data_IF_768014415160
#
_entry.id   IF_768014415160
#
_cell.length_a   1.000
_cell.length_b   1.000
_cell.length_c   1.000
_cell.angle_alpha   90.00
_cell.angle_beta   90.00
_cell.angle_gamma   90.00
#
_symmetry.space_group_name_H-M   'P 1'
#
loop_
_entity.id
_entity.type
_entity.pdbx_description
1 polymer ?
#
# COMPACT_ATOMS: atom_id res chain seq x y z
N UNK A 1 6.39 22.25 -27.39
CA UNK A 1 6.56 20.86 -27.84
C UNK A 1 6.56 20.19 -26.22
N UNK A 2 6.07 19.18 -25.34
CA UNK A 2 7.04 18.59 -24.29
C UNK A 2 7.79 17.83 -24.63
N UNK A 3 8.49 17.85 -23.46
CA UNK A 3 10.15 16.31 -23.61
C UNK A 3 9.47 15.28 -24.03
N UNK A 4 9.83 14.93 -24.99
CA UNK A 4 9.05 13.04 -25.58
C UNK A 4 10.54 11.93 -25.17
N UNK A 5 9.87 10.94 -24.30
CA UNK A 5 11.07 9.48 -24.16
C UNK A 5 11.97 9.60 -25.67
N UNK A 6 12.73 9.33 -26.06
CA UNK A 6 13.45 9.20 -27.20
C UNK A 6 13.69 7.44 -27.49
N UNK A 7 13.41 6.75 -26.35
CA UNK A 7 13.12 4.99 -26.60
C UNK A 7 12.73 4.42 -25.47
N UNK A 8 12.42 3.23 -25.63
CA UNK A 8 11.36 2.57 -24.73
C UNK A 8 12.60 1.96 -23.73
N UNK A 9 11.98 1.76 -22.56
CA UNK A 9 12.81 1.46 -21.30
C UNK A 9 12.97 0.14 -21.18
N UNK A 10 14.05 -0.71 -20.90
CA UNK A 10 14.06 -1.99 -21.15
C UNK A 10 13.27 -2.56 -19.74
N UNK A 11 12.73 -3.76 -19.59
CA UNK A 11 12.14 -4.95 -19.02
C UNK A 11 12.89 -4.37 -17.37
N UNK A 12 14.16 -4.42 -17.73
CA UNK A 12 15.31 -4.35 -16.28
C UNK A 12 15.28 -2.98 -15.70
N UNK A 13 15.12 -1.93 -16.33
CA UNK A 13 14.65 -0.85 -15.68
C UNK A 13 13.72 -0.49 -15.12
N UNK A 14 12.55 -1.08 -16.13
CA UNK A 14 11.28 -0.42 -15.12
C UNK A 14 11.00 -1.67 -13.74
N UNK A 15 11.53 -2.56 -14.05
CA UNK A 15 11.34 -3.44 -12.33
C UNK A 15 11.96 -2.56 -11.93
N UNK A 16 13.60 -2.58 -11.68
CA UNK A 16 14.40 -1.47 -10.51
C UNK A 16 13.49 -0.33 -10.01
N UNK A 17 12.52 0.31 -10.90
CA UNK A 17 11.54 1.30 -10.39
C UNK A 17 10.91 1.09 -9.88
N UNK A 18 10.16 0.21 -10.05
CA UNK A 18 8.98 -0.49 -9.52
C UNK A 18 9.35 -1.46 -8.37
N UNK A 19 10.20 -1.58 -8.02
CA UNK A 19 10.45 -2.56 -6.88
C UNK A 19 10.52 -1.26 -5.83
N UNK A 20 10.96 -0.04 -5.98
CA UNK A 20 11.04 0.93 -5.02
C UNK A 20 9.92 1.71 -4.28
N UNK A 21 8.78 1.43 -5.50
CA UNK A 21 7.03 1.41 -5.11
C UNK A 21 6.47 0.38 -4.41
N UNK A 22 7.04 -0.94 -3.99
CA UNK A 22 6.64 -1.39 -2.94
C UNK A 22 6.08 -1.38 -1.68
N UNK A 23 4.72 -0.95 -1.65
CA UNK A 23 4.18 -0.70 0.02
C UNK A 23 4.22 -1.79 1.25
N UNK A 24 4.31 -2.48 1.87
CA UNK A 24 4.35 -2.88 2.82
C UNK A 24 2.86 -2.65 4.02
N UNK A 25 1.95 -4.28 3.98
CA UNK A 25 0.82 -4.11 3.81
C UNK A 25 0.86 -3.51 5.77
N UNK A 26 -0.35 -2.99 6.17
CA UNK A 26 -0.61 -2.72 7.32
C UNK A 26 -1.04 -3.26 8.35
N UNK A 27 0.05 -3.32 9.75
CA UNK A 27 -0.52 -4.24 10.71
C UNK A 27 -1.69 -4.19 11.32
N UNK A 28 -2.71 -5.46 11.31
CA UNK A 28 -3.74 -5.12 11.85
C UNK A 28 -4.52 -5.78 13.04
N UNK A 29 -4.96 -4.93 13.73
CA UNK A 29 -4.77 -5.79 15.42
C UNK A 29 -6.64 -5.86 15.78
N UNK A 30 -6.69 -7.32 16.26
CA UNK A 30 -7.79 -7.87 17.04
C UNK A 30 -8.60 -6.66 17.93
N UNK A 31 -9.96 -7.07 17.14
CA UNK A 31 -10.68 -5.56 17.93
C UNK A 31 -10.97 -6.30 19.59
N UNK A 32 -11.06 -5.66 20.77
CA UNK A 32 -11.27 -6.50 22.03
C UNK A 32 -12.81 -6.24 21.98
N UNK A 33 -13.62 -6.18 21.71
CA UNK A 33 -14.82 -6.14 21.32
C UNK A 33 -16.01 -6.89 20.70
N UNK A 34 -15.66 -6.90 19.27
CA UNK A 34 -15.70 -7.49 18.34
C UNK A 34 -15.27 -8.97 17.49
N UNK A 35 -13.75 -8.65 18.30
CA UNK A 35 -12.60 -10.04 17.52
C UNK A 35 -12.42 -9.99 16.49
N UNK A 36 -12.83 -8.61 14.97
CA UNK A 36 -12.80 -8.46 13.89
C UNK A 36 -11.52 -7.53 13.66
N UNK A 37 -10.63 -7.87 12.68
CA UNK A 37 -9.30 -6.87 12.40
C UNK A 37 -9.75 -5.78 12.61
N UNK A 38 -8.72 -4.79 13.00
CA UNK A 38 -9.16 -3.12 12.64
C UNK A 38 -7.64 -2.41 12.39
N UNK A 39 -7.95 -1.32 12.11
CA UNK A 39 -6.13 -0.63 12.65
C UNK A 39 -6.22 -0.51 13.61
N UNK A 40 -4.99 -0.44 13.83
CA UNK A 40 -4.24 0.01 15.53
C UNK A 40 -4.71 2.07 15.37
N UNK A 41 -4.86 1.90 16.87
CA UNK A 41 -5.54 3.26 17.28
C UNK A 41 -6.40 3.93 16.42
N UNK A 42 -7.55 3.39 15.93
CA UNK A 42 -8.26 3.52 15.26
C UNK A 42 -9.61 3.24 16.15
N UNK A 43 -10.91 3.42 15.59
CA UNK A 43 -12.33 3.19 16.21
C UNK A 43 -12.58 1.63 15.08
N UNK A 44 -12.91 0.89 16.26
CA UNK A 44 -13.61 -0.04 15.25
C UNK A 44 -14.32 0.17 14.36
N UNK A 45 -14.66 0.00 13.01
CA UNK A 45 -15.54 0.21 12.12
C UNK A 45 -16.95 -0.82 12.25
N UNK A 46 -16.87 -1.64 13.38
CA UNK A 46 -17.87 -2.56 12.86
C UNK A 46 -18.52 -2.48 14.29
N UNK A 47 -18.02 -2.15 15.40
CA UNK A 47 -19.00 -2.01 16.70
C UNK A 47 -18.59 -0.50 17.15
N UNK A 48 -18.28 0.35 16.68
CA UNK A 48 -18.38 1.88 16.37
C UNK A 48 -17.70 1.91 18.09
N UNK A 49 -16.81 1.38 18.31
CA UNK A 49 -16.33 1.61 20.04
C UNK A 49 -15.02 0.70 19.57
#
# INVERSE_FOLDING_TARGET
MAPLPKSKRSTKRKGKSLASKIRAFSKLVKCSNCGKTKLPHKICKYCKK
#
